data_IF_958263308744
#
_entry.id   IF_958263308744
#
_cell.length_a   1.000
_cell.length_b   1.000
_cell.length_c   1.000
_cell.angle_alpha   90.00
_cell.angle_beta   90.00
_cell.angle_gamma   90.00
#
_symmetry.space_group_name_H-M   'P 1'
#
loop_
_entity.id
_entity.type
_entity.pdbx_description
1 polymer ?
#
# COMPACT_ATOMS: atom_id res chain seq x y z
N UNK A 1 12.73 -2.83 -19.02
CA UNK A 1 11.52 -2.36 -19.19
C UNK A 1 11.05 -1.18 -19.36
N UNK A 2 10.73 -0.53 -20.39
CA UNK A 2 10.95 1.01 -20.58
C UNK A 2 10.15 2.01 -19.75
N UNK A 3 9.27 1.53 -18.69
CA UNK A 3 8.28 1.96 -18.41
C UNK A 3 7.97 1.25 -16.65
N UNK A 4 7.73 2.10 -15.78
CA UNK A 4 7.64 1.51 -14.48
C UNK A 4 6.25 0.80 -14.27
N UNK A 5 5.93 -0.41 -13.60
CA UNK A 5 4.98 -1.16 -13.16
C UNK A 5 4.19 -0.21 -12.32
N UNK A 6 2.73 0.27 -12.89
CA UNK A 6 2.02 1.58 -12.64
C UNK A 6 2.19 2.59 -13.20
N UNK A 7 3.15 2.95 -14.06
CA UNK A 7 3.21 3.90 -15.24
C UNK A 7 3.00 4.15 -16.15
N UNK A 8 1.75 3.33 -16.85
CA UNK A 8 1.70 3.11 -18.50
C UNK A 8 2.41 4.43 -18.91
N UNK A 9 2.34 5.50 -18.75
CA UNK A 9 2.16 6.69 -19.82
C UNK A 9 3.17 7.05 -19.28
N UNK A 10 4.12 7.05 -18.56
CA UNK A 10 5.36 7.61 -17.75
C UNK A 10 5.67 8.17 -16.87
N UNK A 11 6.18 9.45 -16.49
CA UNK A 11 6.69 9.91 -15.54
C UNK A 11 5.12 10.76 -15.13
N UNK A 12 4.85 10.79 -13.67
CA UNK A 12 4.11 11.91 -13.42
C UNK A 12 4.31 13.35 -14.06
N UNK A 13 3.47 14.32 -14.03
CA UNK A 13 3.44 15.99 -14.58
C UNK A 13 3.99 15.85 -15.65
N UNK A 14 4.12 14.93 -16.48
CA UNK A 14 5.12 15.69 -17.68
C UNK A 14 3.73 15.28 -18.76
N UNK A 15 2.96 16.44 -18.85
CA UNK A 15 1.51 16.26 -20.04
C UNK A 15 2.00 15.57 -21.38
N UNK A 16 3.96 16.34 -21.60
CA UNK A 16 3.68 16.48 -23.44
C UNK A 16 4.67 15.32 -23.02
N UNK A 17 5.28 14.61 -22.68
CA UNK A 17 5.19 12.84 -22.78
C UNK A 17 3.97 11.85 -22.68
N UNK A 18 3.41 12.29 -21.89
CA UNK A 18 2.31 11.27 -21.46
C UNK A 18 1.43 11.24 -22.77
N UNK A 19 1.24 12.81 -23.07
CA UNK A 19 0.30 12.92 -24.36
C UNK A 19 0.88 12.04 -25.87
N UNK A 20 2.12 12.06 -25.89
CA UNK A 20 3.13 11.34 -27.20
C UNK A 20 2.65 10.16 -26.66
N UNK A 21 2.82 9.11 -25.91
CA UNK A 21 2.47 7.80 -25.67
C UNK A 21 0.94 7.54 -25.72
N UNK A 22 0.00 8.41 -25.46
CA UNK A 22 -1.27 8.07 -25.72
C UNK A 22 -1.70 7.93 -26.65
N UNK A 23 -1.09 9.52 -28.08
CA UNK A 23 -1.39 9.08 -29.21
C UNK A 23 -0.47 8.29 -30.16
N UNK A 24 -0.03 7.69 -29.82
CA UNK A 24 0.72 6.47 -30.37
C UNK A 24 0.17 5.07 -30.17
N UNK A 25 -0.71 4.90 -28.83
CA UNK A 25 -1.41 3.95 -28.44
C UNK A 25 -3.11 4.20 -28.88
N UNK A 26 -3.35 5.13 -29.15
CA UNK A 26 -4.43 5.36 -29.59
C UNK A 26 -4.28 4.76 -31.68
N UNK A 27 -3.32 5.55 -32.20
CA UNK A 27 -2.98 5.48 -33.06
C UNK A 27 -3.02 3.83 -33.62
N UNK A 28 -2.89 2.76 -33.06
CA UNK A 28 -3.23 1.40 -33.06
C UNK A 28 -4.69 0.79 -33.32
N UNK A 29 -5.44 2.14 -32.71
CA UNK A 29 -6.70 1.95 -32.93
C UNK A 29 -7.23 1.92 -34.89
N UNK A 30 -6.07 2.73 -35.07
CA UNK A 30 -6.59 3.30 -36.89
C UNK A 30 -6.16 2.05 -37.69
N UNK A 31 -5.51 0.68 -37.15
CA UNK A 31 -5.20 0.17 -38.06
C UNK A 31 -6.24 -0.80 -38.79
N UNK A 32 -6.12 -1.05 -40.12
CA UNK A 32 -7.27 -1.80 -40.96
C UNK A 32 -7.31 -2.99 -40.68
N UNK A 33 -6.29 -4.07 -40.30
CA UNK A 33 -6.58 -4.66 -39.90
C UNK A 33 -5.22 -6.00 -38.51
N UNK A 34 -6.27 -6.59 -37.89
CA UNK A 34 -5.13 -7.41 -36.89
C UNK A 34 -4.93 -7.01 -35.44
N UNK A 35 -5.05 -8.12 -34.41
CA UNK A 35 -3.96 -7.37 -33.42
C UNK A 35 -2.73 -6.45 -33.31
N UNK A 36 -2.47 -5.27 -33.49
CA UNK A 36 -1.05 -4.34 -33.89
C UNK A 36 -0.31 -4.37 -32.55
N UNK A 37 1.03 -5.17 -32.47
CA UNK A 37 1.84 -5.13 -31.43
C UNK A 37 2.74 -3.98 -31.95
N UNK A 38 2.89 -3.14 -31.57
CA UNK A 38 3.70 -1.60 -32.08
C UNK A 38 4.98 -1.32 -30.74
N UNK A 39 5.97 -1.46 -31.28
CA UNK A 39 6.95 -1.00 -29.87
C UNK A 39 7.11 0.82 -29.90
N UNK A 40 6.60 1.04 -28.47
CA UNK A 40 6.85 2.76 -28.52
C UNK A 40 9.09 3.10 -28.48
N UNK A 41 9.05 3.90 -29.42
CA UNK A 41 10.24 4.12 -29.51
C UNK A 41 11.32 5.03 -28.46
N UNK A 42 10.43 6.07 -27.65
CA UNK A 42 10.65 6.93 -26.73
C UNK A 42 10.99 5.70 -25.21
N UNK A 43 12.16 5.96 -24.30
CA UNK A 43 12.56 5.70 -22.92
C UNK A 43 11.26 6.71 -22.34
N UNK A 44 10.28 6.21 -21.27
CA UNK A 44 9.93 7.21 -19.89
C UNK A 44 11.28 7.82 -19.59
N UNK A 45 11.44 9.48 -19.39
CA UNK A 45 12.32 9.92 -18.96
C UNK A 45 12.61 9.74 -17.41
N UNK A 46 13.72 9.37 -17.08
CA UNK A 46 14.10 9.14 -15.52
C UNK A 46 13.78 10.47 -14.86
N UNK A 47 13.12 9.95 -13.38
CA UNK A 47 12.92 10.72 -12.85
C UNK A 47 14.01 11.03 -11.98
N UNK A 48 14.29 12.48 -12.42
CA UNK A 48 15.43 13.62 -11.98
C UNK A 48 15.74 13.73 -10.80
N UNK A 49 16.11 12.92 -9.49
CA UNK A 49 16.43 12.99 -8.60
C UNK A 49 17.54 12.12 -8.33
N UNK A 50 18.24 12.45 -6.98
CA UNK A 50 19.47 11.71 -6.83
C UNK A 50 19.14 10.08 -6.50
N UNK A 51 20.34 9.29 -7.30
CA UNK A 51 19.79 7.90 -6.88
C UNK A 51 20.27 7.55 -5.62
N UNK A 52 19.70 8.50 -4.37
CA UNK A 52 19.61 8.11 -2.97
C UNK A 52 18.35 7.71 -2.97
N UNK A 53 18.43 6.26 -2.69
CA UNK A 53 17.30 6.18 -1.75
C UNK A 53 16.03 7.01 -1.15
N UNK A 54 14.92 7.02 -2.15
CA UNK A 54 13.94 7.59 -1.36
C UNK A 54 13.74 7.18 -0.19
N UNK A 55 13.80 8.00 1.08
CA UNK A 55 13.48 7.99 2.22
C UNK A 55 12.44 8.75 2.75
N UNK A 56 11.20 8.32 3.23
CA UNK A 56 10.38 8.94 4.03
C UNK A 56 10.88 10.01 4.90
N UNK A 57 11.12 11.02 5.09
CA UNK A 57 11.96 12.66 6.02
C UNK A 57 11.48 12.20 7.19
N UNK A 58 10.25 11.17 7.24
CA UNK A 58 9.40 11.82 8.51
C UNK A 58 9.67 10.72 9.41
N UNK A 59 10.55 11.04 9.92
CA UNK A 59 11.48 9.86 10.74
C UNK A 59 10.26 9.55 12.29
N UNK A 60 9.56 8.71 11.76
CA UNK A 60 9.09 7.71 12.53
C UNK A 60 9.68 6.77 13.46
N UNK A 61 8.80 6.73 14.57
CA UNK A 61 9.89 5.64 15.39
C UNK A 61 10.23 4.31 15.35
N UNK A 62 11.67 4.25 15.06
CA UNK A 62 11.54 2.65 14.09
C UNK A 62 11.09 1.53 15.33
N UNK A 63 10.59 0.54 14.32
CA UNK A 63 9.84 -0.72 15.03
C UNK A 63 10.43 -1.00 16.02
N UNK A 64 10.02 -1.27 17.83
CA UNK A 64 10.94 -1.99 18.11
C UNK A 64 11.23 -3.67 18.22
N UNK A 65 12.47 -3.73 18.16
CA UNK A 65 12.69 -4.85 18.10
C UNK A 65 11.68 -6.31 18.94
N UNK A 66 11.82 -7.23 18.01
CA UNK A 66 11.22 -7.99 18.58
C UNK A 66 11.31 -8.79 20.04
N UNK A 67 11.79 -7.98 20.84
CA UNK A 67 12.38 -8.57 22.54
C UNK A 67 11.45 -7.11 23.56
N UNK A 68 10.59 -6.00 22.83
CA UNK A 68 9.69 -5.10 23.33
C UNK A 68 8.71 -5.59 23.13
N UNK A 69 7.60 -5.74 23.82
CA UNK A 69 5.89 -6.08 23.87
C UNK A 69 5.50 -4.69 23.73
N UNK A 70 5.69 -3.62 23.14
CA UNK A 70 5.22 -2.60 23.03
C UNK A 70 3.96 -2.84 22.00
N UNK A 71 2.87 -2.06 22.51
CA UNK A 71 1.30 -2.44 21.69
C UNK A 71 1.83 -2.00 20.40
N UNK A 72 1.55 -2.63 19.28
CA UNK A 72 1.65 -2.99 18.30
C UNK A 72 0.83 -1.59 17.84
N UNK A 73 -0.85 -1.65 18.16
CA UNK A 73 -2.01 -0.74 17.81
C UNK A 73 -1.52 1.05 18.27
N UNK A 74 -0.45 0.81 19.41
CA UNK A 74 -0.51 2.17 20.28
C UNK A 74 0.97 3.07 19.32
N UNK A 75 1.58 1.79 18.48
CA UNK A 75 2.55 2.36 17.47
C UNK A 75 1.78 2.82 16.06
N UNK A 76 0.91 1.72 15.89
CA UNK A 76 0.52 2.16 14.33
C UNK A 76 -0.64 3.53 14.48
N UNK A 77 -1.17 3.95 15.61
CA UNK A 77 -2.28 4.71 16.37
C UNK A 77 -0.85 6.65 15.76
N UNK A 78 -0.10 6.27 16.70
CA UNK A 78 1.11 6.87 16.56
C UNK A 78 1.33 7.35 15.12
N UNK A 79 2.05 6.27 14.25
CA UNK A 79 2.41 6.74 12.77
C UNK A 79 1.02 7.40 12.35
N UNK A 80 -0.34 6.74 12.22
CA UNK A 80 -1.10 7.73 12.35
C UNK A 80 -1.63 8.87 12.31
N UNK A 81 -1.00 9.41 13.22
CA UNK A 81 -0.99 10.60 14.25
C UNK A 81 -0.09 11.64 13.49
N UNK A 82 0.99 11.03 13.07
CA UNK A 82 2.40 11.68 12.78
C UNK A 82 1.85 12.11 11.01
N UNK A 83 1.38 11.28 10.25
CA UNK A 83 1.34 11.38 8.26
C UNK A 83 0.11 11.77 8.55
N UNK A 84 -1.04 11.96 9.41
CA UNK A 84 -2.31 12.29 9.07
C UNK A 84 -2.03 14.19 8.53
N UNK A 85 -1.37 15.24 8.68
CA UNK A 85 -1.09 16.26 8.27
C UNK A 85 -0.68 16.31 6.39
N UNK A 86 -0.28 15.43 6.65
CA UNK A 86 0.35 14.90 5.00
C UNK A 86 -0.90 14.42 4.19
N UNK A 87 -1.30 13.32 4.45
CA UNK A 87 -2.50 12.66 3.99
C UNK A 87 -3.67 14.11 3.62
N UNK A 88 -3.48 14.38 4.75
CA UNK A 88 -5.01 15.51 4.40
C UNK A 88 -3.94 17.00 3.51
N UNK A 89 -3.00 17.53 3.28
CA UNK A 89 -2.46 17.64 2.22
C UNK A 89 -2.56 17.62 1.24
N UNK A 90 -2.36 15.87 1.00
CA UNK A 90 -2.47 15.19 -0.03
C UNK A 90 -3.41 15.16 -1.05
N UNK A 91 -4.27 15.24 -0.14
CA UNK A 91 -5.99 15.06 -0.38
C UNK A 91 -6.71 16.27 -1.09
N UNK A 92 -6.09 17.26 -0.45
CA UNK A 92 -6.73 18.42 -0.85
C UNK A 92 -5.97 19.03 -2.06
N UNK A 93 -4.78 18.62 -2.28
CA UNK A 93 -3.94 18.69 -4.11
C UNK A 93 -4.35 17.60 -5.25
N UNK A 94 -4.52 16.53 -4.53
CA UNK A 94 -5.00 15.72 -5.42
C UNK A 94 -6.60 15.63 -5.43
N UNK A 95 -7.25 15.92 -4.70
CA UNK A 95 -8.73 15.95 -4.96
C UNK A 95 -9.34 13.91 -5.63
N UNK A 96 -8.72 13.34 -4.87
CA UNK A 96 -8.84 11.66 -4.89
C UNK A 96 -8.10 10.81 -3.92
N UNK A 97 -8.44 9.94 -3.16
CA UNK A 97 -7.64 8.96 -3.02
C UNK A 97 -8.34 7.81 -3.00
N UNK A 98 -7.09 6.41 -2.67
CA UNK A 98 -7.45 4.95 -3.12
C UNK A 98 -8.21 4.44 -1.69
N UNK A 99 -7.55 5.37 -0.36
CA UNK A 99 -8.17 4.40 0.70
C UNK A 99 -9.68 4.88 0.83
N UNK A 100 -10.53 4.29 1.43
CA UNK A 100 -12.09 4.38 1.78
C UNK A 100 -12.73 2.91 1.19
N UNK A 101 -12.12 2.28 0.87
CA UNK A 101 -12.80 1.06 -0.01
C UNK A 101 -13.86 0.49 1.29
N UNK A 102 -12.86 0.09 2.32
CA UNK A 102 -13.53 -0.54 3.50
C UNK A 102 -14.97 0.07 4.35
N UNK A 103 -14.98 1.13 3.76
CA UNK A 103 -15.85 1.89 4.93
C UNK A 103 -15.54 2.50 5.74
N UNK A 104 -13.99 1.88 6.55
CA UNK A 104 -13.35 2.26 7.57
C UNK A 104 -12.52 3.09 8.12
N UNK A 105 -12.82 3.95 9.30
CA UNK A 105 -11.87 5.15 9.52
C UNK A 105 -10.33 4.62 9.75
N UNK A 106 -9.24 5.12 9.54
CA UNK A 106 -8.02 4.66 9.19
C UNK A 106 -7.50 3.97 10.71
N UNK A 107 -8.37 4.33 11.95
CA UNK A 107 -7.78 4.32 13.32
C UNK A 107 -8.59 2.70 13.18
N UNK A 108 -9.74 2.70 12.59
CA UNK A 108 -10.93 1.44 12.33
C UNK A 108 -10.34 0.64 12.00
N UNK A 109 -9.14 0.64 10.92
CA UNK A 109 -8.53 -0.19 10.20
C UNK A 109 -7.18 -0.96 10.67
N UNK A 110 -7.03 0.10 11.58
CA UNK A 110 -5.35 -0.46 12.42
C UNK A 110 -6.35 -0.94 13.66
N UNK A 111 -6.89 -0.76 14.13
CA UNK A 111 -7.34 -1.69 15.37
C UNK A 111 -8.36 -3.05 14.86
N UNK A 112 -9.00 -2.98 13.89
CA UNK A 112 -9.93 -3.79 13.30
C UNK A 112 -8.21 -5.21 12.92
N UNK A 113 -7.34 -4.66 11.80
CA UNK A 113 -6.10 -5.39 11.67
C UNK A 113 -5.32 -6.31 12.56
N UNK A 114 -5.16 -5.02 14.09
CA UNK A 114 -4.63 -5.30 14.91
C UNK A 114 -5.24 -6.98 16.12
N UNK A 115 -6.30 -6.31 16.29
CA UNK A 115 -7.35 -7.66 16.89
C UNK A 115 -7.69 -8.96 15.97
N UNK A 116 -7.02 -9.09 14.67
CA UNK A 116 -6.47 -10.51 14.29
C UNK A 116 -5.55 -11.14 14.52
N UNK A 117 -4.29 -10.49 15.14
CA UNK A 117 -3.24 -11.14 15.83
C UNK A 117 -3.12 -11.40 17.18
N UNK A 118 -4.23 -10.95 18.45
CA UNK A 118 -4.77 -12.01 19.83
C UNK A 118 -4.89 -13.50 19.58
N UNK A 119 -3.81 -13.67 20.35
CA UNK A 119 -4.00 -15.08 20.51
C UNK A 119 -5.36 -16.19 21.23
N UNK A 120 -6.11 -15.10 22.00
CA UNK A 120 -7.02 -15.06 22.57
C UNK A 120 -8.35 -14.22 22.10
N UNK A 121 -8.53 -14.85 20.59
CA UNK A 121 -10.06 -14.22 20.23
C UNK A 121 -11.32 -14.85 20.78
N UNK A 122 -11.53 -14.24 21.62
CA UNK A 122 -13.25 -14.45 22.08
C UNK A 122 -14.04 -14.54 21.54
N UNK A 123 -14.81 -16.03 21.17
CA UNK A 123 -15.44 -16.25 19.91
C UNK A 123 -16.57 -15.23 19.73
N UNK A 124 -16.28 -14.45 18.99
CA UNK A 124 -17.13 -12.95 18.12
C UNK A 124 -15.64 -11.87 18.07
N UNK A 125 -14.94 -11.89 17.21
CA UNK A 125 -14.69 -10.56 16.70
C UNK A 125 -15.94 -9.57 16.43
N UNK A 126 -16.11 -8.83 17.23
CA UNK A 126 -17.34 -7.52 16.73
C UNK A 126 -16.55 -7.16 15.73
N UNK A 127 -16.78 -7.39 14.16
CA UNK A 127 -16.60 -7.04 13.49
C UNK A 127 -16.99 -5.23 13.14
N UNK A 128 -16.26 -4.37 13.19
CA UNK A 128 -17.07 -2.97 13.22
C UNK A 128 -18.69 -2.92 12.64
N UNK A 129 -19.59 -2.44 13.25
CA UNK A 129 -20.99 -2.34 12.72
C UNK A 129 -20.67 -1.90 11.39
N UNK A 130 -19.95 -0.71 11.11
CA UNK A 130 -19.79 -0.54 9.67
C UNK A 130 -19.69 -1.19 8.36
N UNK A 131 -19.35 -2.76 8.48
CA UNK A 131 -18.74 -3.28 7.77
C UNK A 131 -19.85 -3.91 7.33
N UNK A 132 -21.27 -4.28 7.96
CA UNK A 132 -22.22 -5.10 7.88
C UNK A 132 -23.04 -4.72 6.55
N UNK A 133 -22.56 -4.05 5.18
CA UNK A 133 -23.07 -3.14 4.08
C UNK A 133 -22.60 -4.33 2.87
N UNK A 134 -23.34 -5.65 4.10
CA UNK A 134 -23.16 -6.97 2.44
C UNK A 134 -21.90 -7.52 2.25
N UNK A 135 -21.08 -7.26 2.53
CA UNK A 135 -19.43 -8.02 2.15
C UNK A 135 -19.18 -9.39 2.93
N UNK A 136 -18.64 -10.22 2.66
CA UNK A 136 -18.13 -11.23 3.22
C UNK A 136 -17.05 -10.65 4.54
N UNK A 137 -16.41 -11.70 5.46
CA UNK A 137 -15.36 -11.01 5.91
C UNK A 137 -13.92 -11.32 5.32
N UNK A 138 -14.01 -12.18 4.59
CA UNK A 138 -12.51 -12.28 3.31
C UNK A 138 -12.42 -10.80 2.86
N UNK A 139 -13.62 -10.30 2.20
CA UNK A 139 -14.04 -9.12 1.32
C UNK A 139 -13.43 -7.72 2.46
N UNK A 140 -13.86 -7.77 3.81
CA UNK A 140 -13.58 -6.74 4.86
C UNK A 140 -12.24 -6.78 4.80
N UNK A 141 -11.45 -8.14 5.25
CA UNK A 141 -10.11 -7.94 5.10
C UNK A 141 -9.26 -7.32 4.34
N UNK A 142 -9.44 -7.87 3.40
CA UNK A 142 -8.60 -7.25 1.48
C UNK A 142 -8.57 -6.38 1.86
N UNK A 143 -9.95 -5.48 1.91
CA UNK A 143 -10.21 -4.00 1.66
C UNK A 143 -9.74 -2.95 2.47
N UNK A 144 -9.76 -3.84 4.22
CA UNK A 144 -9.27 -2.68 5.41
C UNK A 144 -7.80 -2.59 5.42
N UNK A 145 -6.97 -4.12 4.51
CA UNK A 145 -5.85 -4.25 4.79
C UNK A 145 -4.97 -3.49 3.61
N UNK A 146 -6.11 -3.31 2.05
CA UNK A 146 -5.47 -2.67 1.23
C UNK A 146 -5.83 -1.02 1.56
N UNK A 147 -6.66 -0.55 2.18
CA UNK A 147 -6.92 1.00 2.84
C UNK A 147 -5.95 1.52 3.81
N UNK A 148 -5.38 0.32 4.87
CA UNK A 148 -4.35 0.78 5.32
C UNK A 148 -2.79 1.42 4.74
N UNK A 149 -2.57 0.27 3.68
CA UNK A 149 -1.30 0.63 2.74
C UNK A 149 -1.52 2.11 1.75
N UNK A 150 -2.92 1.80 1.34
CA UNK A 150 -3.51 3.26 0.71
C UNK A 150 -3.39 4.38 1.17
N UNK A 151 -3.91 4.88 2.66
CA UNK A 151 -3.51 5.88 3.37
C UNK A 151 -1.81 5.98 3.28
N UNK A 152 -1.56 5.05 4.06
CA UNK A 152 0.51 5.26 4.43
C UNK A 152 1.03 5.83 3.22
N UNK A 153 0.87 5.54 2.11
CA UNK A 153 1.45 5.48 0.55
C UNK A 153 1.22 6.91 0.21
N UNK A 154 0.25 7.28 0.05
CA UNK A 154 -0.49 8.60 -0.06
C UNK A 154 -0.28 9.40 0.69
N UNK A 155 0.02 9.40 2.43
CA UNK A 155 0.29 10.31 3.36
C UNK A 155 1.61 10.59 2.78
N UNK A 156 2.81 9.38 2.61
CA UNK A 156 3.86 9.48 2.73
C UNK A 156 4.57 10.28 1.59
N UNK A 157 3.67 10.28 -0.02
CA UNK A 157 4.01 10.65 -1.61
C UNK A 157 3.06 11.90 -1.57
N UNK A 158 3.13 12.54 -0.02
CA UNK A 158 2.48 13.93 -0.48
C UNK A 158 3.01 14.63 0.93
N UNK A 159 4.07 14.09 0.91
CA UNK A 159 4.97 14.95 1.54
C UNK A 159 6.36 16.15 0.74
N UNK A 160 6.58 16.77 1.45
CA UNK A 160 7.51 17.73 0.58
C UNK A 160 8.95 17.56 0.41
N UNK A 161 9.14 17.36 -0.70
CA UNK A 161 10.97 16.93 -0.70
C UNK A 161 11.33 16.15 -2.63
N UNK A 162 12.45 16.05 -2.84
CA UNK A 162 12.49 16.05 -4.08
C UNK A 162 11.53 14.62 -4.82
N UNK A 163 11.52 14.32 -6.18
CA UNK A 163 10.90 14.15 -6.78
C UNK A 163 9.82 12.46 -6.63
N UNK A 164 8.84 12.41 -6.70
CA UNK A 164 7.63 12.06 -6.42
C UNK A 164 8.16 10.10 -6.31
N UNK A 165 8.46 9.55 -5.36
CA UNK A 165 9.44 8.43 -4.74
C UNK A 165 8.63 7.01 -6.04
N UNK A 166 9.58 6.67 -6.40
CA UNK A 166 9.49 5.36 -7.20
C UNK A 166 8.80 4.28 -6.54
N UNK A 167 7.20 3.51 -7.11
CA UNK A 167 6.96 2.71 -6.35
C UNK A 167 7.42 1.66 -5.32
N UNK A 168 8.38 1.51 -5.70
CA UNK A 168 9.19 0.31 -4.86
C UNK A 168 9.96 0.61 -3.99
N UNK A 169 10.13 1.99 -3.51
CA UNK A 169 10.64 2.73 -2.44
C UNK A 169 10.00 3.07 -1.34
N UNK A 170 8.18 3.67 -2.14
CA UNK A 170 7.30 3.39 -0.91
C UNK A 170 6.67 2.02 -0.63
N UNK A 171 7.04 1.26 -0.99
CA UNK A 171 6.37 -0.02 -0.63
C UNK A 171 7.78 -0.42 0.22
N UNK A 172 8.62 -0.32 -0.30
CA UNK A 172 10.18 -0.75 0.64
C UNK A 172 10.40 -0.09 2.12
N UNK A 173 9.70 1.06 1.84
CA UNK A 173 9.61 2.20 3.34
C UNK A 173 8.22 1.32 4.31
N UNK A 174 7.08 1.14 3.41
CA UNK A 174 5.90 0.64 4.37
C UNK A 174 6.55 -0.14 4.91
N UNK A 175 6.67 -1.19 3.98
CA UNK A 175 6.99 -2.92 4.88
C UNK A 175 8.34 -2.93 5.53
N UNK A 176 9.48 -1.87 5.55
CA UNK A 176 10.15 -1.88 6.30
C UNK A 176 10.62 -1.31 7.72
N UNK A 177 9.61 -0.19 7.28
CA UNK A 177 9.95 1.06 8.10
C UNK A 177 8.88 1.43 9.23
N UNK A 178 7.26 0.96 8.87
CA UNK A 178 6.71 1.39 9.61
C UNK A 178 6.02 0.17 10.76
N UNK A 179 5.35 0.39 11.57
CA UNK A 179 4.46 -0.52 12.53
C UNK A 179 3.34 -1.00 12.11
N UNK A 180 2.82 -0.28 10.71
CA UNK A 180 1.88 -0.55 10.15
C UNK A 180 2.45 -1.99 8.96
N UNK A 181 3.27 -1.71 8.07
CA UNK A 181 3.92 -3.23 7.73
C UNK A 181 4.54 -4.06 8.49
N UNK A 182 4.78 -3.75 9.93
CA UNK A 182 5.04 -5.08 10.65
C UNK A 182 3.48 -5.73 10.89
N UNK A 183 2.57 -4.88 11.53
CA UNK A 183 1.11 -5.49 11.83
C UNK A 183 1.15 -6.08 10.74
N UNK A 184 0.66 -5.84 9.31
CA UNK A 184 0.38 -6.77 8.28
C UNK A 184 1.38 -8.19 8.05
N UNK A 185 2.79 -8.03 8.28
CA UNK A 185 3.43 -9.07 8.36
C UNK A 185 3.17 -10.48 9.08
N UNK A 186 2.94 -9.33 10.78
CA UNK A 186 2.68 -10.37 11.85
C UNK A 186 1.62 -11.39 11.57
N UNK A 187 0.65 -10.29 11.16
CA UNK A 187 -0.57 -10.94 10.90
C UNK A 187 -0.49 -12.12 9.79
N UNK A 188 0.77 -12.13 8.68
CA UNK A 188 0.65 -13.10 7.41
C UNK A 188 1.58 -14.10 8.24
N UNK A 189 2.36 -14.38 9.24
CA UNK A 189 3.10 -15.05 9.99
C UNK A 189 2.06 -15.83 10.78
N UNK A 190 1.13 -15.56 11.42
CA UNK A 190 0.45 -16.21 12.71
C UNK A 190 -0.66 -16.71 11.81
N UNK A 191 -0.97 -16.65 10.38
CA UNK A 191 -1.98 -17.29 9.18
C UNK A 191 -1.99 -18.77 9.49
N UNK A 192 -0.70 -19.40 9.72
CA UNK A 192 -1.40 -21.08 10.12
C UNK A 192 -2.09 -21.48 11.36
N UNK A 193 -2.07 -20.65 12.69
CA UNK A 193 -2.77 -20.59 13.39
C UNK A 193 -3.83 -20.18 13.89
N UNK A 194 -4.43 -19.15 12.43
CA UNK A 194 -5.71 -18.92 12.79
C UNK A 194 -7.17 -19.81 12.74
N UNK A 195 -7.49 -19.86 13.89
CA UNK A 195 -8.68 -21.00 14.07
C UNK A 195 -9.81 -20.87 12.76
N UNK A 196 -9.85 -19.59 11.78
CA UNK A 196 -11.20 -19.72 10.99
C UNK A 196 -9.62 -19.91 9.53
N UNK A 197 -10.42 -21.05 8.50
CA UNK A 197 -10.01 -21.41 7.57
C UNK A 197 -9.85 -20.07 6.46
N UNK A 198 -11.04 -19.51 6.22
CA UNK A 198 -11.59 -18.51 5.63
C UNK A 198 -10.70 -17.63 5.41
N UNK A 199 -10.42 -17.27 6.85
CA UNK A 199 -9.18 -16.16 6.90
C UNK A 199 -8.01 -16.56 6.88
N UNK A 200 -7.22 -17.33 7.06
CA UNK A 200 -6.18 -18.08 6.48
C UNK A 200 -5.70 -18.45 4.82
N UNK A 201 -7.08 -18.30 4.25
CA UNK A 201 -6.90 -18.24 2.71
C UNK A 201 -7.03 -17.08 2.36
N UNK A 202 -7.64 -15.90 3.06
CA UNK A 202 -7.83 -14.27 2.69
C UNK A 202 -6.19 -13.99 2.58
N UNK A 203 -6.15 -14.03 3.44
CA UNK A 203 -4.07 -13.82 4.43
C UNK A 203 -3.33 -14.31 3.27
N UNK A 204 -3.22 -15.46 3.05
CA UNK A 204 -2.09 -16.56 2.01
C UNK A 204 -2.41 -15.82 0.92
N UNK A 205 -3.47 -14.95 0.20
CA UNK A 205 -3.62 -14.52 -1.35
C UNK A 205 -3.61 -13.02 -1.16
N UNK A 206 -3.61 -12.13 -0.22
CA UNK A 206 -4.09 -11.04 -0.72
C UNK A 206 -3.71 -10.03 0.60
N UNK A 207 -2.66 -10.57 1.40
CA UNK A 207 -2.15 -9.80 2.85
C UNK A 207 -0.91 -8.72 2.19
N UNK A 208 0.28 -9.92 1.50
CA UNK A 208 1.09 -9.54 1.54
C UNK A 208 1.83 -9.94 0.04
N UNK A 209 2.18 -8.56 -0.68
CA UNK A 209 2.40 -8.36 -2.24
C UNK A 209 4.00 -9.64 -2.78
N UNK A 210 3.78 -10.39 -3.69
CA UNK A 210 4.71 -11.26 -3.82
C UNK A 210 6.36 -10.38 -3.74
N UNK A 211 6.52 -9.29 -4.39
CA UNK A 211 7.50 -8.31 -4.37
C UNK A 211 8.26 -8.61 -3.03
N UNK A 212 7.38 -8.45 -1.91
CA UNK A 212 7.58 -8.41 -0.58
C UNK A 212 7.52 -9.46 0.29
N UNK A 213 7.83 -10.84 -0.29
CA UNK A 213 7.40 -12.05 0.44
C UNK A 213 9.09 -12.22 0.81
N UNK A 214 9.97 -12.04 0.11
CA UNK A 214 11.79 -11.65 0.89
C UNK A 214 11.60 -12.11 2.19
N UNK A 215 11.14 -10.44 2.63
CA UNK A 215 11.22 -10.71 4.50
C UNK A 215 10.45 -11.85 5.01
N UNK A 216 10.11 -12.51 4.69
CA UNK A 216 9.34 -13.61 5.37
C UNK A 216 10.72 -14.52 5.56
N UNK A 217 11.83 -14.97 4.27
CA UNK A 217 12.86 -15.51 4.76
C UNK A 217 13.75 -15.23 5.10
N UNK A 218 14.06 -13.78 5.11
CA UNK A 218 15.55 -13.18 5.97
C UNK A 218 15.33 -13.32 7.48
N UNK A 219 13.92 -13.56 8.35
CA UNK A 219 13.61 -13.40 9.79
C UNK A 219 13.52 -14.37 10.19
N UNK A 220 14.55 -15.89 9.62
CA UNK A 220 14.51 -17.23 10.84
C UNK A 220 15.83 -17.00 10.73
#
# INVERSE_FOLDING_TARGET
MPFELGRPLGVPNDPEFQKRVLKMTLDLLAESSGPVLASYPENAPEVSGPENAWVCPITLAPPPSEKVQDDVLSQVLSEIGELAPWYDLGQRRRGRTLYGVSGLTIDECARFLTSLTAADQPAGVTVPVAVTAGHSFGETLKRTSEDLSAWYTEAAAAQPGEAYPKRQALEDWFWGETAAGRLKLDLARHRADHPNPLVRRVIERNLVPWTQIHRFETMN
#
